data_IF_055827626010
#
_entry.id   IF_055827626010
#
_cell.length_a   1.000
_cell.length_b   1.000
_cell.length_c   1.000
_cell.angle_alpha   90.00
_cell.angle_beta   90.00
_cell.angle_gamma   90.00
#
_symmetry.space_group_name_H-M   'P 1'
#
loop_
_entity.id
_entity.type
_entity.pdbx_description
1 polymer ?
#
# COMPACT_ATOMS: atom_id res chain seq x y z
N UNK A 1 -0.36 -0.17 15.83
CA UNK A 1 0.48 -0.45 15.56
C UNK A 1 1.58 0.57 14.13
N UNK A 2 2.53 0.63 14.07
CA UNK A 2 2.95 1.87 13.21
C UNK A 2 2.61 1.75 11.67
N UNK A 3 2.48 0.60 11.24
CA UNK A 3 2.12 0.37 9.74
C UNK A 3 0.64 1.06 9.57
N UNK A 4 -0.07 1.22 10.40
CA UNK A 4 -1.72 1.67 10.23
C UNK A 4 -1.70 3.26 10.11
N UNK A 5 -0.61 3.34 11.19
CA UNK A 5 -0.32 5.23 11.48
C UNK A 5 0.11 6.00 9.68
N UNK A 6 0.78 5.09 8.82
CA UNK A 6 1.35 5.59 8.26
C UNK A 6 -0.07 5.22 6.95
N UNK A 7 -0.07 3.90 6.43
CA UNK A 7 -1.58 3.97 5.84
C UNK A 7 -2.46 5.31 5.68
N UNK A 8 -3.24 5.52 6.76
CA UNK A 8 -4.15 6.63 7.58
C UNK A 8 -3.20 8.29 6.88
N UNK A 9 -1.74 8.14 7.45
CA UNK A 9 -1.79 9.37 6.82
C UNK A 9 -1.41 9.43 5.35
N UNK A 10 -1.06 8.49 4.35
CA UNK A 10 -0.76 8.23 3.06
C UNK A 10 -1.97 8.38 2.22
N UNK A 11 -3.46 7.73 3.16
CA UNK A 11 -4.72 8.18 2.36
C UNK A 11 -5.13 9.20 2.47
N UNK A 12 -5.22 10.03 3.50
CA UNK A 12 -5.05 11.78 3.85
C UNK A 12 -4.51 12.34 3.01
N UNK A 13 -3.31 12.09 2.35
CA UNK A 13 -2.72 13.02 1.48
C UNK A 13 -2.74 12.69 0.44
N UNK A 14 -3.05 11.95 0.30
CA UNK A 14 -3.49 11.19 -1.36
C UNK A 14 -4.90 11.53 -1.96
N UNK A 15 -5.62 11.61 -1.29
CA UNK A 15 -7.21 11.70 -1.28
C UNK A 15 -6.99 13.81 -1.64
N UNK A 16 -5.91 14.54 -0.66
CA UNK A 16 -5.44 15.56 -0.80
C UNK A 16 -5.05 16.62 -2.10
N UNK A 17 -3.93 15.06 -2.73
CA UNK A 17 -3.39 15.40 -4.01
C UNK A 17 -3.76 14.95 -5.20
N UNK A 18 -4.40 14.27 -5.14
CA UNK A 18 -5.17 13.30 -6.19
C UNK A 18 -6.52 13.37 -6.35
N UNK A 19 -6.97 13.29 -4.79
CA UNK A 19 -8.93 12.84 -4.82
C UNK A 19 -9.28 11.77 -4.55
N UNK A 20 -9.63 11.62 -5.18
CA UNK A 20 -10.76 10.00 -4.80
C UNK A 20 -10.37 9.07 -6.18
N UNK A 21 -9.46 9.20 -6.80
CA UNK A 21 -8.43 8.38 -7.69
C UNK A 21 -7.45 7.52 -6.87
N UNK A 22 -7.54 7.32 -5.68
CA UNK A 22 -6.55 6.35 -5.02
C UNK A 22 -7.47 6.04 -4.07
N UNK A 23 -7.72 4.68 -3.67
CA UNK A 23 -8.01 3.79 -2.04
C UNK A 23 -7.30 3.15 -1.47
N UNK A 24 -6.54 3.64 -0.13
CA UNK A 24 -5.88 3.23 0.80
C UNK A 24 -6.67 2.46 1.27
N UNK A 25 -6.22 0.78 1.61
CA UNK A 25 -6.95 -0.10 2.31
C UNK A 25 -5.45 -0.58 2.76
N UNK A 26 -5.54 -1.04 4.12
CA UNK A 26 -4.67 -1.61 5.17
C UNK A 26 -5.48 -2.94 5.72
N UNK A 27 -4.60 -4.25 5.30
CA UNK A 27 -4.82 -5.20 5.73
C UNK A 27 -3.57 -5.74 7.31
N UNK A 28 -4.39 -6.21 8.66
CA UNK A 28 -3.93 -7.15 9.46
C UNK A 28 -4.03 -7.90 9.14
N UNK A 29 -2.78 -8.60 9.61
CA UNK A 29 -1.98 -10.04 9.32
C UNK A 29 -2.53 -10.52 10.43
N UNK A 30 -2.60 -9.81 11.43
CA UNK A 30 -3.27 -10.71 12.69
C UNK A 30 -4.89 -11.34 12.76
N UNK A 31 -5.31 -10.94 11.38
CA UNK A 31 -7.04 -10.61 11.60
C UNK A 31 -7.21 -12.38 10.50
N UNK A 32 -7.92 -13.00 11.48
CA UNK A 32 -7.85 -14.34 10.95
C UNK A 32 -8.89 -14.46 9.34
N UNK A 33 -9.92 -13.05 9.03
CA UNK A 33 -10.32 -12.86 7.92
C UNK A 33 -9.54 -12.16 7.05
N UNK A 34 -8.71 -11.67 6.97
CA UNK A 34 -7.49 -11.13 6.45
C UNK A 34 -6.53 -12.43 5.71
N UNK A 35 -6.07 -13.53 6.71
CA UNK A 35 -5.79 -14.72 6.73
C UNK A 35 -5.99 -15.45 5.60
N UNK A 36 -7.63 -15.38 5.69
CA UNK A 36 -8.30 -16.37 5.16
C UNK A 36 -8.88 -15.64 3.29
N UNK A 37 -8.72 -14.35 3.23
CA UNK A 37 -9.14 -13.99 2.12
C UNK A 37 -8.18 -13.41 1.29
N UNK A 38 -6.73 -13.98 1.69
CA UNK A 38 -5.89 -13.68 1.33
C UNK A 38 -4.57 -14.43 1.29
N UNK A 39 -4.95 -15.74 1.37
CA UNK A 39 -4.20 -16.85 1.78
C UNK A 39 -2.75 -16.97 0.98
N UNK A 40 -3.19 -17.20 -0.39
CA UNK A 40 -2.14 -17.69 -1.44
C UNK A 40 -1.54 -16.56 -1.47
N UNK A 41 -1.75 -15.18 -1.38
CA UNK A 41 -1.05 -13.83 -1.28
C UNK A 41 0.07 -13.71 -0.49
N UNK A 42 -0.31 -14.40 0.67
CA UNK A 42 0.11 -14.14 1.90
C UNK A 42 1.46 -15.41 1.56
N UNK A 43 0.70 -16.60 1.62
CA UNK A 43 1.91 -17.80 0.92
C UNK A 43 3.05 -17.44 0.16
N UNK A 44 2.50 -16.84 -1.03
CA UNK A 44 3.72 -16.58 -1.89
C UNK A 44 4.75 -15.30 -1.24
N UNK A 45 4.05 -14.17 -0.88
CA UNK A 45 5.13 -13.25 -0.05
C UNK A 45 5.83 -13.90 1.18
N UNK A 46 5.39 -15.05 1.45
CA UNK A 46 6.15 -15.33 2.58
C UNK A 46 7.27 -16.61 2.32
N UNK A 47 7.22 -17.37 1.07
CA UNK A 47 7.69 -18.29 0.03
C UNK A 47 9.27 -17.52 -0.58
N UNK A 48 8.96 -16.06 -0.79
CA UNK A 48 9.69 -15.25 -1.38
C UNK A 48 10.42 -14.06 -0.47
N UNK A 49 10.41 -14.65 1.24
CA UNK A 49 10.77 -14.07 1.86
C UNK A 49 11.13 -12.52 2.17
N UNK A 50 9.83 -11.89 1.32
CA UNK A 50 9.28 -10.34 1.61
C UNK A 50 8.99 -9.65 2.64
N UNK A 51 10.39 -8.69 3.61
CA UNK A 51 9.75 -8.10 4.66
C UNK A 51 8.45 -7.34 4.53
N UNK A 52 7.70 -8.09 6.12
CA UNK A 52 6.44 -7.02 6.31
C UNK A 52 7.20 -5.52 6.68
N UNK A 53 6.02 -4.54 6.62
CA UNK A 53 4.68 -4.63 5.85
C UNK A 53 4.99 -4.30 4.45
N UNK A 54 3.91 -4.87 4.06
CA UNK A 54 4.32 -4.41 2.43
C UNK A 54 3.04 -3.75 1.88
N UNK A 55 3.35 -3.07 0.58
CA UNK A 55 2.55 -1.96 0.58
C UNK A 55 2.38 -2.49 -1.20
N UNK A 56 1.26 -2.72 -1.54
CA UNK A 56 0.71 -2.52 -3.16
C UNK A 56 -0.05 -1.41 -3.82
N UNK A 57 0.28 -1.91 -5.31
CA UNK A 57 -0.80 -0.68 -6.15
C UNK A 57 -1.14 -1.54 -7.46
N UNK A 58 -2.40 -1.17 -7.06
CA UNK A 58 -2.99 -2.66 -8.19
C UNK A 58 -2.31 -3.67 -8.30
N UNK A 59 -1.63 -3.98 -7.26
CA UNK A 59 -1.10 -5.59 -6.79
C UNK A 59 0.63 -6.14 -7.67
N UNK A 60 1.26 -4.61 -7.57
CA UNK A 60 2.57 -4.25 -7.77
C UNK A 60 2.50 -3.99 -6.36
N UNK A 61 4.07 -4.09 -6.19
CA UNK A 61 4.80 -4.30 -5.00
C UNK A 61 5.61 -3.15 -5.44
N UNK A 62 4.82 -2.06 -4.38
CA UNK A 62 5.46 -0.22 -4.31
C UNK A 62 6.80 -0.29 -2.91
N UNK A 63 6.66 -0.90 -1.86
CA UNK A 63 7.37 -0.98 -0.80
C UNK A 63 7.32 -2.23 0.31
N UNK A 64 8.20 -3.01 0.61
CA UNK A 64 8.28 -3.33 1.74
C UNK A 64 9.45 -3.21 3.09
N UNK A 65 8.96 -4.03 3.84
CA UNK A 65 9.78 -3.30 5.26
C UNK A 65 8.96 -1.78 5.75
N UNK A 66 10.09 -1.27 5.93
CA UNK A 66 9.89 0.20 7.13
C UNK A 66 9.16 1.17 5.68
N UNK A 67 8.16 1.12 6.42
CA UNK A 67 7.04 2.33 5.72
C UNK A 67 7.44 3.59 5.90
N UNK A 68 8.10 4.53 5.34
CA UNK A 68 8.00 5.73 5.21
C UNK A 68 7.03 6.31 4.61
N UNK A 69 6.15 7.53 4.94
CA UNK A 69 4.55 8.38 4.40
C UNK A 69 5.24 8.95 3.56
N UNK A 70 6.22 9.70 3.49
CA UNK A 70 6.35 10.65 1.98
C UNK A 70 7.06 9.63 1.11
N UNK A 71 7.89 8.47 1.18
CA UNK A 71 8.20 7.81 0.25
C UNK A 71 7.33 6.90 -0.60
N UNK A 72 6.58 6.70 0.65
CA UNK A 72 5.41 5.72 -0.35
C UNK A 72 3.99 6.83 -1.24
N UNK A 73 3.91 8.13 -0.71
CA UNK A 73 3.36 8.56 -1.28
C UNK A 73 3.45 8.97 -2.77
N UNK A 74 4.93 9.47 -2.45
CA UNK A 74 5.99 9.55 -3.92
C UNK A 74 6.00 8.26 -4.83
N UNK A 75 5.69 7.44 -4.51
CA UNK A 75 6.13 6.04 -5.16
C UNK A 75 4.40 5.90 -6.29
N UNK A 76 3.71 6.14 -4.97
CA UNK A 76 2.03 6.51 -5.59
C UNK A 76 1.77 7.04 -6.59
N UNK A 77 2.58 8.42 -6.53
CA UNK A 77 2.54 9.98 -7.46
C UNK A 77 3.08 9.33 -9.02
N UNK A 78 3.99 8.89 -8.91
CA UNK A 78 4.68 8.35 -9.90
C UNK A 78 4.32 7.56 -10.79
N UNK A 79 3.78 6.37 -10.03
CA UNK A 79 2.69 5.27 -10.56
C UNK A 79 1.53 5.94 -11.63
N UNK A 80 1.04 6.90 -10.44
CA UNK A 80 -0.30 7.72 -11.86
C UNK A 80 0.26 8.35 -12.60
N UNK A 81 1.56 8.92 -12.80
CA UNK A 81 2.03 9.60 -13.74
C UNK A 81 2.14 8.58 -14.85
N UNK A 82 2.91 7.74 -14.45
CA UNK A 82 3.35 6.27 -15.71
C UNK A 82 1.50 6.04 -16.46
N UNK A 83 1.08 5.73 -15.71
CA UNK A 83 -0.62 5.37 -16.08
C UNK A 83 -1.03 6.77 -16.99
N UNK A 84 -0.36 7.99 -17.09
CA UNK A 84 -1.50 9.09 -17.45
C UNK A 84 -2.39 10.00 -17.00
N UNK A 85 -2.82 9.61 -15.48
CA UNK A 85 -3.54 10.41 -14.86
C UNK A 85 -2.47 11.61 -14.46
N UNK A 86 -3.86 12.90 -15.07
CA UNK A 86 -3.18 14.04 -14.33
C UNK A 86 -3.29 14.38 -12.80
N UNK A 87 -2.40 14.63 -12.59
CA UNK A 87 -2.05 15.34 -10.79
C UNK A 87 -2.82 16.83 -11.20
N UNK A 88 -3.62 16.98 -10.34
CA UNK A 88 -4.40 18.07 -9.91
C UNK A 88 -3.63 19.13 -9.88
#
# INVERSE_FOLDING_TARGET
MPSLKVANTVALSLARLVGDQVQVIYYDLDDPVVLHQHAERITYFAEEAWPYPLALFDDEILFVGGLQPLKLLAAVVEQLRRRGLNLA
#
